data_IF_438788687913
#
_entry.id   IF_438788687913
#
_cell.length_a   1.000
_cell.length_b   1.000
_cell.length_c   1.000
_cell.angle_alpha   90.00
_cell.angle_beta   90.00
_cell.angle_gamma   90.00
#
_symmetry.space_group_name_H-M   'P 1'
#
loop_
_entity.id
_entity.type
_entity.pdbx_description
1 polymer ?
#
# COMPACT_ATOMS: atom_id res chain seq x y z
N UNK A 1 -16.21 -40.64 15.01
CA UNK A 1 -15.13 -40.95 15.78
C UNK A 1 -13.85 -41.54 14.75
N UNK A 2 -12.80 -40.71 15.28
CA UNK A 2 -11.48 -41.26 14.83
C UNK A 2 -11.45 -40.66 13.67
N UNK A 3 -10.16 -39.24 13.33
CA UNK A 3 -8.98 -39.00 14.72
C UNK A 3 -9.34 -37.77 14.67
N UNK A 4 -9.71 -37.17 15.72
CA UNK A 4 -9.14 -35.80 16.41
C UNK A 4 -7.72 -35.91 16.15
N UNK A 5 -6.29 -35.48 14.95
CA UNK A 5 -4.92 -35.76 15.19
C UNK A 5 -4.43 -34.86 15.05
N UNK A 6 -4.17 -34.07 15.72
CA UNK A 6 -2.82 -33.01 16.98
C UNK A 6 -2.17 -32.51 15.39
N UNK A 7 -2.60 -31.93 14.88
CA UNK A 7 -1.25 -30.44 14.49
C UNK A 7 -1.66 -29.19 15.68
N UNK A 8 -0.53 -29.40 16.54
CA UNK A 8 -0.34 -28.77 17.65
C UNK A 8 -0.02 -27.49 16.61
N UNK A 9 -0.62 -26.27 16.66
CA UNK A 9 -0.35 -24.89 15.93
C UNK A 9 -0.17 -24.29 17.05
N UNK A 10 1.04 -24.06 17.07
CA UNK A 10 0.90 -23.00 18.81
C UNK A 10 0.71 -21.31 18.76
N UNK A 11 -0.76 -21.55 19.22
CA UNK A 11 -1.38 -20.09 19.22
C UNK A 11 -1.79 -20.65 20.76
N UNK A 12 -1.12 -19.59 21.52
CA UNK A 12 -1.67 -18.15 21.88
C UNK A 12 -0.36 -17.23 21.75
N UNK A 13 1.09 -17.61 22.10
CA UNK A 13 1.87 -16.66 22.58
C UNK A 13 2.78 -15.45 21.70
N UNK A 14 2.35 -15.40 20.02
CA UNK A 14 2.60 -14.68 19.26
C UNK A 14 1.57 -14.18 18.42
N UNK A 15 0.75 -14.28 18.76
CA UNK A 15 -0.47 -13.53 17.63
C UNK A 15 -1.00 -12.42 18.57
N UNK A 16 -0.90 -11.89 19.78
CA UNK A 16 -1.57 -10.67 20.42
C UNK A 16 -1.40 -9.47 19.85
N UNK A 17 -0.14 -9.09 19.22
CA UNK A 17 0.21 -7.88 18.33
C UNK A 17 -1.24 -7.87 17.24
N UNK A 18 -0.74 -9.46 16.21
CA UNK A 18 -1.86 -9.58 15.05
C UNK A 18 -3.24 -9.25 15.34
N UNK A 19 -3.50 -10.00 16.60
CA UNK A 19 -5.11 -9.80 17.04
C UNK A 19 -5.61 -8.23 17.13
N UNK A 20 -4.79 -7.22 17.56
CA UNK A 20 -4.69 -5.81 17.97
C UNK A 20 -4.93 -5.29 16.44
N UNK A 21 -4.34 -5.82 15.57
CA UNK A 21 -3.53 -4.95 13.91
C UNK A 21 -4.63 -5.40 13.35
N UNK A 22 -4.95 -6.86 13.00
CA UNK A 22 -5.38 -7.30 12.10
C UNK A 22 -6.52 -7.98 13.48
N UNK A 23 -7.92 -7.88 13.55
CA UNK A 23 -8.55 -8.60 14.70
C UNK A 23 -9.20 -9.90 14.11
N UNK A 24 -9.19 -10.18 12.51
CA UNK A 24 -10.00 -10.88 11.49
C UNK A 24 -8.82 -11.73 11.17
N UNK A 25 -7.40 -11.72 11.60
CA UNK A 25 -6.41 -12.36 10.56
C UNK A 25 -6.57 -13.89 11.09
N UNK A 26 -6.37 -14.67 9.39
CA UNK A 26 -6.81 -16.28 9.45
C UNK A 26 -5.37 -17.31 9.81
N UNK A 27 -4.45 -16.59 10.26
CA UNK A 27 -3.02 -17.13 10.35
C UNK A 27 -2.58 -17.24 8.87
N UNK A 28 -2.97 -16.91 7.25
CA UNK A 28 -2.10 -17.04 6.51
C UNK A 28 -1.18 -15.88 6.24
N UNK A 29 0.10 -16.30 5.22
CA UNK A 29 1.31 -15.59 5.37
C UNK A 29 0.74 -14.11 4.66
N UNK A 30 1.32 -13.21 5.63
CA UNK A 30 1.48 -11.65 4.44
C UNK A 30 1.76 -11.55 3.68
N UNK A 31 1.29 -11.26 2.70
CA UNK A 31 1.95 -11.32 0.82
C UNK A 31 2.11 -9.67 0.96
N UNK A 32 3.28 -9.10 -0.31
CA UNK A 32 3.00 -8.18 -0.57
C UNK A 32 1.67 -7.58 -1.30
N UNK A 33 1.39 -9.06 -2.34
CA UNK A 33 -0.01 -8.35 -2.99
C UNK A 33 -0.98 -7.52 -1.85
N UNK A 34 -1.73 -8.33 -1.06
CA UNK A 34 -2.43 -8.85 -0.08
C UNK A 34 -2.23 -7.04 0.27
N UNK A 35 -1.45 -6.75 0.46
CA UNK A 35 -0.45 -5.30 1.28
C UNK A 35 -0.99 -3.81 0.31
N UNK A 36 -0.64 -4.52 -1.03
CA UNK A 36 -1.32 -3.78 -2.23
C UNK A 36 -2.68 -3.02 -1.94
N UNK A 37 -3.28 -4.21 -2.70
CA UNK A 37 -4.66 -4.05 -2.51
C UNK A 37 -5.13 -3.63 -1.28
N UNK A 38 -4.97 -3.50 -0.34
CA UNK A 38 -4.99 -3.18 1.34
C UNK A 38 -4.82 -1.77 1.16
N UNK A 39 -3.74 -1.38 1.13
CA UNK A 39 -3.09 0.19 0.42
C UNK A 39 -3.67 1.09 -0.49
N UNK A 40 -4.32 0.30 -1.41
CA UNK A 40 -5.29 1.15 -2.60
C UNK A 40 -6.23 1.03 -2.50
N UNK A 41 -6.87 -0.18 -1.63
CA UNK A 41 -8.39 0.42 -1.00
C UNK A 41 -8.81 1.48 -0.16
N UNK A 42 -7.39 2.28 0.64
CA UNK A 42 -7.54 3.23 1.06
C UNK A 42 -8.59 4.40 0.83
N UNK A 43 -8.97 4.78 2.01
CA UNK A 43 -9.48 6.30 1.26
C UNK A 43 -9.00 6.80 0.47
N UNK A 44 -7.55 7.63 1.12
CA UNK A 44 -6.71 8.86 0.33
C UNK A 44 -5.72 7.99 -0.93
N UNK A 45 -5.91 6.54 -1.13
CA UNK A 45 -5.37 6.39 -2.02
C UNK A 45 -6.26 6.17 -3.35
N UNK A 46 -7.60 6.12 -2.89
CA UNK A 46 -8.57 6.28 -4.09
C UNK A 46 -9.01 7.67 -4.79
N UNK A 47 -9.13 8.67 -3.77
CA UNK A 47 -9.07 9.38 -3.82
C UNK A 47 -7.74 10.42 -4.86
N UNK A 48 -6.91 10.23 -4.59
CA UNK A 48 -4.86 10.83 -5.43
C UNK A 48 -5.47 9.40 -6.84
N UNK A 49 -6.50 8.43 -6.97
CA UNK A 49 -5.97 7.41 -7.89
C UNK A 49 -6.83 8.58 -9.33
N UNK A 50 -8.12 9.01 -8.31
CA UNK A 50 -9.17 9.47 -9.01
C UNK A 50 -8.93 11.00 -9.48
N UNK A 51 -8.00 11.70 -8.85
CA UNK A 51 -7.50 12.58 -8.90
C UNK A 51 -6.27 12.95 -10.12
N UNK A 52 -5.30 11.67 -9.80
CA UNK A 52 -4.31 11.64 -11.06
C UNK A 52 -5.02 10.84 -12.45
N UNK A 53 -6.01 10.14 -12.77
CA UNK A 53 -6.85 10.16 -14.01
C UNK A 53 -7.83 11.24 -14.29
N UNK A 54 -8.30 12.72 -13.51
CA UNK A 54 -8.54 13.77 -13.88
C UNK A 54 -7.50 14.41 -14.27
N UNK A 55 -5.89 14.64 -13.87
CA UNK A 55 -5.14 15.10 -14.46
C UNK A 55 -4.60 15.08 -15.70
N UNK A 56 -4.82 13.45 -15.47
CA UNK A 56 -3.88 12.81 -17.25
C UNK A 56 -5.14 13.37 -18.10
N UNK A 57 -6.10 13.28 -17.64
CA UNK A 57 -7.63 13.47 -19.14
C UNK A 57 -7.74 15.19 -19.12
N UNK A 58 -6.96 16.02 -18.16
CA UNK A 58 -7.20 17.33 -18.78
C UNK A 58 -5.54 17.77 -19.05
N UNK A 59 -4.70 17.25 -18.80
CA UNK A 59 -3.13 17.26 -19.27
C UNK A 59 -2.36 18.33 -18.32
N UNK A 60 -3.14 18.73 -17.38
CA UNK A 60 -2.76 19.80 -16.41
C UNK A 60 -1.76 19.46 -16.34
N UNK A 61 -0.34 20.57 -16.02
CA UNK A 61 1.40 20.45 -15.40
C UNK A 61 1.08 21.00 -14.32
N UNK A 62 0.20 21.91 -13.95
CA UNK A 62 0.14 21.96 -12.25
C UNK A 62 -0.32 20.92 -11.60
N UNK A 63 -1.00 20.73 -12.20
CA UNK A 63 -2.15 19.33 -11.42
C UNK A 63 -1.15 18.28 -11.97
N UNK A 64 -0.44 17.92 -12.62
CA UNK A 64 0.74 16.42 -12.53
C UNK A 64 1.76 16.58 -11.29
N UNK A 65 2.17 17.70 -10.68
CA UNK A 65 2.63 18.42 -10.01
C UNK A 65 1.91 17.80 -8.37
N UNK A 66 1.36 19.05 -8.29
CA UNK A 66 0.12 18.26 -7.34
C UNK A 66 -0.28 17.07 -6.63
N UNK A 67 -0.51 16.54 -7.76
CA UNK A 67 -1.22 14.96 -7.61
C UNK A 67 0.36 14.14 -7.60
N UNK A 68 1.75 14.26 -7.69
CA UNK A 68 2.97 13.52 -7.40
C UNK A 68 3.19 13.98 -6.38
N UNK A 69 3.21 15.20 -5.77
CA UNK A 69 3.61 15.82 -4.71
C UNK A 69 2.36 15.17 -3.05
N UNK A 70 1.17 14.93 -3.82
CA UNK A 70 0.20 13.99 -2.66
C UNK A 70 0.50 12.95 -2.71
N UNK A 71 0.70 12.00 -3.70
CA UNK A 71 1.06 10.79 -3.33
C UNK A 71 2.92 10.34 -3.28
N UNK A 72 3.54 11.33 -2.95
CA UNK A 72 4.92 11.59 -2.31
C UNK A 72 4.69 11.61 -0.92
N UNK A 73 4.08 12.58 -0.38
CA UNK A 73 3.20 12.85 1.03
C UNK A 73 3.04 11.19 1.53
N UNK A 74 1.80 10.59 0.32
CA UNK A 74 1.07 9.84 1.23
C UNK A 74 2.02 8.59 1.64
N UNK A 75 3.09 8.26 0.14
CA UNK A 75 3.77 7.23 0.58
C UNK A 75 4.59 7.33 1.73
N UNK A 76 4.96 7.95 2.13
CA UNK A 76 6.05 9.33 2.95
C UNK A 76 5.73 8.24 4.40
N UNK A 77 4.15 9.16 4.55
CA UNK A 77 3.54 8.88 5.40
C UNK A 77 3.11 6.77 5.87
N UNK A 78 2.95 6.38 4.85
CA UNK A 78 2.85 4.87 4.97
C UNK A 78 4.28 4.01 5.30
N UNK A 79 5.42 4.58 4.17
CA UNK A 79 6.43 4.33 4.38
C UNK A 79 7.44 4.53 5.90
N UNK A 80 6.98 5.74 6.86
CA UNK A 80 7.01 6.18 8.16
C UNK A 80 6.53 5.98 9.17
N UNK A 81 5.28 5.25 8.86
CA UNK A 81 3.96 4.79 10.11
C UNK A 81 4.59 3.55 11.24
N UNK A 82 5.83 2.97 10.58
CA UNK A 82 6.88 1.87 11.31
C UNK A 82 6.77 1.77 13.01
N UNK A 83 5.62 2.02 13.62
CA UNK A 83 5.66 1.85 14.73
C UNK A 83 6.11 0.60 15.49
N UNK A 84 6.47 0.69 17.27
CA UNK A 84 7.25 -0.44 17.31
C UNK A 84 6.07 -1.79 17.31
N UNK A 85 4.73 -1.89 17.32
CA UNK A 85 4.02 -2.63 17.41
C UNK A 85 3.75 -3.67 15.83
N UNK A 86 3.78 -2.14 14.46
CA UNK A 86 3.94 -3.03 13.09
C UNK A 86 5.37 -3.46 13.01
N UNK A 87 6.42 -3.61 13.20
CA UNK A 87 7.86 -4.15 13.88
C UNK A 87 7.57 -5.15 14.30
N UNK A 88 7.07 -5.67 15.35
CA UNK A 88 6.54 -6.94 15.97
C UNK A 88 5.68 -7.18 15.10
N UNK A 89 4.42 -6.94 14.66
CA UNK A 89 3.60 -7.92 13.67
C UNK A 89 4.10 -8.77 12.31
N UNK A 90 5.31 -7.65 11.99
CA UNK A 90 6.00 -7.80 10.65
C UNK A 90 7.31 -9.10 11.33
N UNK A 91 7.50 -9.18 12.24
CA UNK A 91 8.02 -10.51 12.91
C UNK A 91 7.40 -11.43 13.30
N UNK A 92 5.96 -11.26 13.40
CA UNK A 92 5.00 -12.39 13.53
C UNK A 92 4.19 -12.56 12.05
N UNK A 93 4.50 -12.29 11.45
CA UNK A 93 4.43 -12.56 9.67
C UNK A 93 2.88 -12.03 9.55
N UNK A 94 2.38 -11.10 10.05
CA UNK A 94 1.09 -10.78 9.65
C UNK A 94 0.88 -9.35 8.74
N UNK A 95 2.05 -8.66 8.96
CA UNK A 95 2.33 -7.52 8.31
C UNK A 95 3.47 -7.38 6.76
N UNK A 96 2.79 -7.75 5.58
CA UNK A 96 3.84 -7.80 4.31
C UNK A 96 4.46 -6.81 3.98
N UNK A 97 5.70 -6.77 2.88
CA UNK A 97 6.27 -5.45 2.63
C UNK A 97 5.13 -4.37 1.50
N UNK A 98 5.84 -3.12 1.79
CA UNK A 98 4.14 -2.22 1.43
C UNK A 98 5.19 -1.72 0.31
N UNK A 99 6.24 -3.05 -0.08
CA UNK A 99 6.99 -2.81 -1.62
C UNK A 99 6.03 -2.54 -2.75
N UNK A 100 5.65 -3.23 -3.29
CA UNK A 100 4.09 -3.51 -4.36
C UNK A 100 3.23 -2.36 -4.54
N UNK A 101 3.25 -1.95 -3.59
CA UNK A 101 2.23 -0.14 -3.32
C UNK A 101 3.28 1.08 -4.08
N UNK A 102 4.44 0.71 -3.11
CA UNK A 102 5.64 1.70 -3.42
C UNK A 102 5.59 1.58 -5.02
N UNK A 103 6.22 1.10 -5.86
CA UNK A 103 6.53 0.47 -6.92
C UNK A 103 5.53 1.10 -8.09
N UNK A 104 4.14 0.50 -7.64
CA UNK A 104 2.66 0.71 -8.52
C UNK A 104 2.67 2.35 -8.47
N UNK A 105 2.47 3.21 -7.26
CA UNK A 105 2.61 4.46 -7.13
C UNK A 105 3.97 5.35 -8.00
N UNK A 106 5.02 4.47 -7.34
CA UNK A 106 6.29 4.90 -8.92
C UNK A 106 5.76 5.24 -10.44
N UNK A 107 5.31 3.75 -10.69
CA UNK A 107 5.31 4.07 -12.45
C UNK A 107 4.11 5.00 -12.58
N UNK A 108 2.82 5.42 -11.55
CA UNK A 108 1.74 6.33 -11.57
C UNK A 108 2.47 7.57 -11.65
N UNK A 109 3.39 7.70 -10.79
CA UNK A 109 3.81 9.16 -10.77
C UNK A 109 4.58 9.45 -12.29
N UNK A 110 5.48 8.45 -12.61
CA UNK A 110 6.25 8.19 -14.44
C UNK A 110 5.20 8.38 -15.42
N UNK A 111 4.01 7.94 -15.39
CA UNK A 111 3.29 7.98 -16.33
C UNK A 111 2.55 9.44 -16.11
N UNK A 112 2.17 10.09 -14.95
CA UNK A 112 1.51 11.41 -14.91
C UNK A 112 2.83 12.48 -15.09
N UNK A 113 3.52 12.02 -15.16
CA UNK A 113 4.96 13.20 -15.51
C UNK A 113 4.93 13.33 -16.98
N UNK A 114 5.21 12.38 -17.81
CA UNK A 114 5.38 11.46 -18.60
C UNK A 114 4.07 12.67 -19.52
N UNK A 115 2.78 11.89 -19.45
CA UNK A 115 1.67 12.89 -20.18
C UNK A 115 1.19 13.69 -19.71
N UNK A 116 1.62 14.63 -19.03
CA UNK A 116 1.46 15.85 -18.90
C UNK A 116 2.60 16.91 -19.31
N UNK A 117 3.86 16.06 -19.44
CA UNK A 117 4.97 17.13 -20.42
C UNK A 117 4.52 18.22 -21.51
N UNK A 118 5.26 18.88 -21.86
CA UNK A 118 4.17 19.87 -22.63
C UNK A 118 4.78 19.32 -24.25
N UNK A 119 4.75 19.30 -25.15
CA UNK A 119 5.09 19.08 -26.41
C UNK A 119 5.83 20.22 -26.95
N UNK A 120 7.00 19.66 -27.21
CA UNK A 120 7.94 20.66 -27.21
C UNK A 120 8.09 20.93 -28.81
N UNK A 121 7.18 22.28 -29.30
CA UNK A 121 7.18 22.37 -30.28
C UNK A 121 8.62 23.26 -30.50
N UNK A 122 9.63 22.63 -30.85
CA UNK A 122 10.69 23.29 -31.74
C UNK A 122 10.10 23.82 -33.30
N UNK A 123 9.91 25.00 -32.82
CA UNK A 123 9.94 26.17 -34.11
C UNK A 123 11.24 26.84 -34.73
#
# INVERSE_FOLDING_TARGET
MILAAFAAIPAPALADICAQVRPNWTGSEATALTEAVALFGTPPSLLLIVATALVVRFRSQWGGLAVVVAWAMWTSAVALNGNAQLAQAAIEGCVGSPALFLIGVALMCAGTVLYTLPKSTRL
#
